data_IF_699183924110
#
_entry.id   IF_699183924110
#
_cell.length_a   1.000
_cell.length_b   1.000
_cell.length_c   1.000
_cell.angle_alpha   90.00
_cell.angle_beta   90.00
_cell.angle_gamma   90.00
#
_symmetry.space_group_name_H-M   'P 1'
#
loop_
_entity.id
_entity.type
_entity.pdbx_description
1 polymer ?
#
# COMPACT_ATOMS: atom_id res chain seq x y z
N UNK A 1 -17.73 18.61 -53.86
CA UNK A 1 -18.24 18.60 -52.33
C UNK A 1 -17.43 18.08 -51.13
N UNK A 2 -17.10 19.24 -50.06
CA UNK A 2 -16.56 19.32 -49.08
C UNK A 2 -14.89 18.11 -49.13
N UNK A 3 -14.04 18.74 -49.45
CA UNK A 3 -12.97 18.95 -48.71
C UNK A 3 -13.20 18.87 -47.16
N UNK A 4 -12.08 18.00 -46.36
CA UNK A 4 -12.22 18.88 -44.78
C UNK A 4 -11.02 18.87 -44.53
N UNK A 5 -10.20 20.21 -44.30
CA UNK A 5 -9.12 20.53 -44.14
C UNK A 5 -8.05 19.66 -42.79
N UNK A 6 -7.09 19.11 -42.98
CA UNK A 6 -6.70 18.75 -41.95
C UNK A 6 -5.42 19.76 -41.11
N UNK A 7 -6.36 20.58 -40.49
CA UNK A 7 -5.54 21.43 -39.87
C UNK A 7 -5.94 21.67 -38.18
N UNK A 8 -5.89 20.43 -37.53
CA UNK A 8 -5.64 20.61 -36.01
C UNK A 8 -5.02 19.36 -35.43
N UNK A 9 -3.61 19.06 -35.85
CA UNK A 9 -2.96 18.11 -35.11
C UNK A 9 -1.46 19.03 -35.35
N UNK A 10 -1.05 20.37 -34.89
CA UNK A 10 0.62 20.27 -34.86
C UNK A 10 0.66 21.18 -33.58
N UNK A 11 -0.15 22.18 -33.01
CA UNK A 11 -0.04 23.03 -32.30
C UNK A 11 -0.22 22.69 -30.47
N UNK A 12 0.25 21.47 -29.88
CA UNK A 12 -0.25 21.39 -29.09
C UNK A 12 1.34 20.57 -28.24
N UNK A 13 2.18 20.96 -28.63
CA UNK A 13 3.56 20.04 -28.05
C UNK A 13 4.93 20.58 -27.12
N UNK A 14 4.43 21.71 -26.86
CA UNK A 14 5.02 22.75 -26.29
C UNK A 14 4.62 23.13 -24.50
N UNK A 15 3.58 23.21 -24.03
CA UNK A 15 3.17 23.17 -22.69
C UNK A 15 2.47 22.23 -21.69
N UNK A 16 3.00 21.09 -22.59
CA UNK A 16 2.66 19.61 -21.22
C UNK A 16 3.66 19.10 -20.96
N UNK A 17 5.25 19.97 -21.38
CA UNK A 17 6.24 18.89 -20.36
C UNK A 17 6.26 19.16 -18.93
N UNK A 18 6.01 20.07 -18.23
CA UNK A 18 6.12 20.54 -17.16
C UNK A 18 5.17 19.04 -15.72
N UNK A 19 3.61 19.05 -16.49
CA UNK A 19 2.66 18.07 -15.61
C UNK A 19 3.56 16.74 -14.93
N UNK A 20 4.18 16.01 -15.60
CA UNK A 20 4.48 14.70 -15.51
C UNK A 20 5.54 15.15 -14.16
N UNK A 21 6.48 16.16 -14.58
CA UNK A 21 7.55 16.37 -13.35
C UNK A 21 6.85 16.45 -11.85
N UNK A 22 6.03 17.57 -12.18
CA UNK A 22 4.76 18.06 -10.85
C UNK A 22 4.56 16.60 -9.88
N UNK A 23 3.23 16.27 -11.17
CA UNK A 23 2.90 14.36 -10.80
C UNK A 23 3.93 13.88 -10.08
N UNK A 24 5.11 13.70 -10.63
CA UNK A 24 6.24 12.90 -9.83
C UNK A 24 6.74 13.39 -8.83
N UNK A 25 7.10 15.23 -8.94
CA UNK A 25 7.38 15.37 -7.43
C UNK A 25 6.17 15.74 -5.84
N UNK A 26 4.74 15.67 -6.05
CA UNK A 26 3.84 15.93 -5.51
C UNK A 26 3.66 13.97 -5.08
N UNK A 27 4.10 12.59 -5.66
CA UNK A 27 4.11 11.41 -5.41
C UNK A 27 5.19 11.36 -4.38
N UNK A 28 6.23 11.63 -4.77
CA UNK A 28 7.54 11.54 -4.05
C UNK A 28 7.34 12.52 -2.60
N UNK A 29 6.52 14.07 -2.62
CA UNK A 29 6.08 14.78 -1.52
C UNK A 29 5.21 13.72 -0.34
N UNK A 30 3.75 12.92 -1.13
CA UNK A 30 3.22 12.27 -0.54
C UNK A 30 3.75 10.90 0.15
N UNK A 31 4.60 10.11 -0.18
CA UNK A 31 5.42 9.30 0.34
C UNK A 31 6.26 9.69 1.24
N UNK A 32 6.94 10.82 1.42
CA UNK A 32 7.48 11.31 2.22
C UNK A 32 6.58 11.71 3.25
N UNK A 33 5.25 12.23 2.90
CA UNK A 33 4.58 12.69 4.00
C UNK A 33 3.74 11.71 4.62
N UNK A 34 3.69 10.25 4.16
CA UNK A 34 3.43 9.19 4.67
C UNK A 34 4.56 8.46 5.78
N UNK A 35 5.63 9.13 5.90
CA UNK A 35 6.65 8.46 7.08
C UNK A 35 6.84 10.04 8.10
N UNK A 36 6.85 11.00 7.60
CA UNK A 36 7.01 12.33 8.40
C UNK A 36 5.92 12.88 8.97
N UNK A 37 5.23 13.37 8.02
CA UNK A 37 4.39 14.67 8.43
C UNK A 37 2.96 14.25 7.27
N UNK A 38 1.75 13.72 8.15
CA UNK A 38 0.10 13.74 7.62
C UNK A 38 -0.09 14.71 6.88
N UNK A 39 0.20 16.18 7.13
CA UNK A 39 -0.05 17.23 6.72
C UNK A 39 0.53 17.32 5.16
N UNK A 40 1.62 16.97 5.31
CA UNK A 40 2.55 17.11 3.65
C UNK A 40 1.57 15.95 2.76
N UNK A 41 1.23 15.13 3.35
CA UNK A 41 0.50 14.01 2.50
C UNK A 41 -0.84 13.90 2.12
N UNK A 42 -1.40 14.65 3.38
CA UNK A 42 -2.93 15.61 3.09
C UNK A 42 -2.64 16.67 1.52
N UNK A 43 -1.70 17.55 1.86
CA UNK A 43 -1.50 18.65 0.67
C UNK A 43 -0.99 18.39 -0.69
N UNK A 44 0.03 17.42 -0.49
CA UNK A 44 0.35 16.06 -1.58
C UNK A 44 -0.99 15.80 -2.27
N UNK A 45 -2.02 15.28 -2.26
CA UNK A 45 -3.07 15.13 -2.31
C UNK A 45 -4.16 16.12 -2.57
N UNK A 46 -4.31 16.83 -2.21
CA UNK A 46 -5.17 18.38 -2.66
C UNK A 46 -4.62 18.95 -3.89
N UNK A 47 -2.97 19.08 -4.11
CA UNK A 47 -2.24 19.64 -5.59
C UNK A 47 -2.60 18.61 -6.03
N UNK A 48 -2.64 17.35 -6.22
CA UNK A 48 -2.55 16.11 -7.10
C UNK A 48 -4.20 16.34 -7.82
N UNK A 49 -5.17 16.84 -6.48
CA UNK A 49 -6.01 16.53 -7.35
C UNK A 49 -6.58 17.70 -7.68
N UNK A 50 -5.94 19.16 -7.84
CA UNK A 50 -5.84 20.65 -8.34
C UNK A 50 -5.70 20.13 -9.89
N UNK A 51 -4.16 19.33 -9.69
CA UNK A 51 -3.35 19.25 -10.74
C UNK A 51 -4.54 18.42 -12.20
N UNK A 52 -5.09 17.24 -11.82
CA UNK A 52 -6.05 16.81 -12.46
C UNK A 52 -7.34 17.78 -13.16
N UNK A 53 -7.72 18.66 -12.40
CA UNK A 53 -8.69 19.48 -12.52
C UNK A 53 -8.81 20.76 -13.06
N UNK A 54 -7.79 21.36 -13.25
CA UNK A 54 -7.17 22.33 -13.73
C UNK A 54 -5.84 21.88 -14.62
N UNK A 55 -6.25 23.18 -15.53
CA UNK A 55 -5.33 22.90 -16.35
C UNK A 55 -4.57 24.82 -16.76
N UNK A 56 -3.42 24.42 -16.70
CA UNK A 56 -2.49 25.90 -17.18
C UNK A 56 -2.53 26.17 -19.34
N UNK A 57 -2.67 27.05 -19.38
CA UNK A 57 -3.02 27.76 -20.72
C UNK A 57 -2.09 29.22 -20.83
N UNK A 58 -0.98 29.27 -20.70
CA UNK A 58 -0.10 30.32 -20.93
C UNK A 58 -0.69 31.30 -22.23
N UNK A 59 -1.43 31.11 -22.76
CA UNK A 59 -2.29 31.78 -24.17
C UNK A 59 -3.05 32.60 -23.50
N UNK A 60 -3.38 32.91 -22.53
CA UNK A 60 -4.73 33.44 -22.22
C UNK A 60 -4.52 34.57 -21.24
N UNK A 61 -5.15 35.41 -20.76
CA UNK A 61 -5.17 36.71 -20.13
C UNK A 61 -5.23 36.05 -18.84
N UNK A 62 -5.98 35.13 -18.55
CA UNK A 62 -6.26 34.42 -17.23
C UNK A 62 -5.85 32.90 -17.50
N UNK A 63 -4.47 32.56 -17.04
CA UNK A 63 -4.33 30.94 -17.53
C UNK A 63 -4.51 29.44 -16.52
N UNK A 64 -5.01 29.77 -15.70
CA UNK A 64 -6.15 28.88 -14.94
C UNK A 64 -7.29 28.69 -15.81
N UNK A 65 -7.44 26.92 -16.24
CA UNK A 65 -8.37 26.92 -17.32
C UNK A 65 -9.37 25.33 -16.66
N UNK A 66 -10.31 24.88 -16.54
CA UNK A 66 -10.98 23.68 -16.19
C UNK A 66 -10.36 22.74 -17.05
N UNK A 67 -10.16 21.46 -16.82
CA UNK A 67 -8.99 20.80 -17.79
C UNK A 67 -9.80 20.14 -19.02
N UNK A 68 -9.42 20.65 -20.63
CA UNK A 68 -10.61 20.34 -21.56
C UNK A 68 -11.28 18.64 -21.35
N UNK A 69 -10.18 17.80 -20.70
CA UNK A 69 -10.05 16.48 -20.97
C UNK A 69 -11.05 15.96 -19.88
N UNK A 70 -11.71 16.71 -18.94
CA UNK A 70 -12.48 16.21 -17.45
C UNK A 70 -13.12 15.42 -17.97
N UNK A 71 -14.61 16.32 -18.81
CA UNK A 71 -15.83 15.36 -19.18
C UNK A 71 -15.27 14.21 -20.25
N UNK A 72 -14.85 14.16 -21.36
CA UNK A 72 -14.34 13.27 -21.92
C UNK A 72 -14.21 12.56 -21.26
N UNK A 73 -13.03 12.45 -20.50
CA UNK A 73 -12.30 11.47 -19.33
C UNK A 73 -13.12 10.46 -18.11
N UNK A 74 -14.14 11.34 -17.85
CA UNK A 74 -15.47 10.74 -17.16
C UNK A 74 -16.11 9.96 -17.34
N UNK A 75 -16.84 10.29 -18.95
CA UNK A 75 -17.17 9.31 -19.31
C UNK A 75 -16.49 7.82 -19.80
N UNK A 76 -15.06 8.25 -19.82
CA UNK A 76 -14.12 6.75 -20.25
C UNK A 76 -13.51 6.45 -18.94
N UNK A 77 -13.51 7.02 -18.06
CA UNK A 77 -13.84 6.54 -16.35
C UNK A 77 -14.54 5.07 -16.45
N UNK A 78 -15.77 5.11 -16.42
CA UNK A 78 -16.92 4.15 -16.36
C UNK A 78 -16.59 2.98 -17.05
N UNK A 79 -15.68 3.16 -18.43
CA UNK A 79 -15.02 2.03 -19.16
C UNK A 79 -14.15 1.32 -18.60
N UNK A 80 -14.01 1.44 -17.24
CA UNK A 80 -12.68 1.14 -16.66
C UNK A 80 -12.84 0.85 -15.27
N UNK A 81 -12.89 -0.55 -15.20
CA UNK A 81 -13.67 -1.21 -13.99
C UNK A 81 -12.49 -1.22 -12.77
N UNK A 82 -11.31 -1.54 -13.48
CA UNK A 82 -10.19 -1.41 -12.50
C UNK A 82 -9.88 0.02 -12.08
N UNK A 83 -10.40 0.96 -12.23
CA UNK A 83 -10.20 2.74 -11.49
C UNK A 83 -11.93 2.34 -10.26
N UNK A 84 -13.25 2.30 -11.40
CA UNK A 84 -14.47 2.80 -10.94
C UNK A 84 -14.93 1.83 -9.51
N UNK A 85 -14.83 1.06 -9.66
CA UNK A 85 -14.83 -0.27 -8.41
C UNK A 85 -14.05 -0.24 -6.80
N UNK A 86 -13.38 0.57 -7.43
CA UNK A 86 -12.44 0.87 -5.76
C UNK A 86 -13.33 1.67 -5.09
N UNK A 87 -14.02 2.22 -5.75
CA UNK A 87 -15.08 3.28 -5.12
C UNK A 87 -16.31 2.68 -4.22
N UNK A 88 -16.79 1.61 -5.01
CA UNK A 88 -17.63 0.30 -3.93
C UNK A 88 -16.92 0.73 -2.38
N UNK A 89 -16.15 0.05 -2.54
CA UNK A 89 -15.61 0.37 -0.48
C UNK A 89 -16.10 2.00 -0.03
N UNK A 90 -16.32 2.84 -0.79
CA UNK A 90 -16.93 4.04 -0.05
C UNK A 90 -18.50 3.81 -0.19
N UNK A 91 -18.83 3.79 -1.17
CA UNK A 91 -20.33 3.28 -1.48
C UNK A 91 -20.93 2.61 0.02
N UNK A 92 -20.10 1.39 0.00
CA UNK A 92 -20.87 0.41 1.15
C UNK A 92 -20.72 0.92 2.45
N UNK A 93 -19.44 1.97 2.88
CA UNK A 93 -19.95 2.58 4.63
C UNK A 93 -20.43 3.85 4.28
N UNK A 94 -21.42 4.05 3.31
CA UNK A 94 -22.06 5.57 2.94
C UNK A 94 -23.23 5.14 3.12
N UNK A 95 -23.95 3.93 2.50
CA UNK A 95 -24.85 3.05 2.54
C UNK A 95 -25.38 2.90 4.03
N UNK A 96 -24.21 2.52 4.74
CA UNK A 96 -24.36 2.28 5.94
C UNK A 96 -24.72 3.25 6.89
N UNK A 97 -25.13 3.99 6.47
CA UNK A 97 -25.25 5.42 7.44
C UNK A 97 -26.88 5.37 7.33
N UNK A 98 -27.51 4.57 6.22
CA UNK A 98 -29.07 4.64 6.44
C UNK A 98 -29.73 4.05 7.41
N UNK A 99 -28.87 3.04 8.77
CA UNK A 99 -29.09 2.83 9.56
C UNK A 99 -27.77 2.40 10.88
N UNK A 100 -27.48 3.62 10.74
CA UNK A 100 -26.33 3.93 11.90
C UNK A 100 -27.21 4.68 13.11
N UNK A 101 -26.39 4.13 13.85
CA UNK A 101 -27.32 4.89 15.44
C UNK A 101 -25.83 5.69 15.83
N UNK A 102 -24.58 5.15 15.61
CA UNK A 102 -23.67 5.87 16.39
C UNK A 102 -23.41 6.81 14.61
N UNK A 103 -23.47 7.70 14.93
CA UNK A 103 -23.80 8.93 13.12
C UNK A 103 -22.11 9.68 13.56
N UNK A 104 -21.54 9.60 14.88
CA UNK A 104 -20.27 10.11 14.82
C UNK A 104 -19.28 9.39 14.62
N UNK A 105 -19.59 8.21 14.65
CA UNK A 105 -18.82 6.96 15.09
C UNK A 105 -18.69 6.46 12.73
N UNK A 106 -19.52 6.86 12.32
CA UNK A 106 -20.43 6.27 11.10
C UNK A 106 -19.31 7.76 10.42
N UNK A 107 -19.34 8.83 10.47
CA UNK A 107 -19.30 10.20 9.81
C UNK A 107 -17.65 9.88 9.83
N UNK A 108 -16.59 9.34 10.93
CA UNK A 108 -15.33 8.97 10.97
C UNK A 108 -15.00 8.02 10.11
N UNK A 109 -15.57 7.38 10.11
CA UNK A 109 -15.55 5.87 8.64
C UNK A 109 -15.78 6.48 7.59
N UNK A 110 -16.89 6.98 7.17
CA UNK A 110 -16.45 7.67 5.52
C UNK A 110 -15.73 8.62 5.21
N UNK A 111 -15.19 9.92 6.72
CA UNK A 111 -13.96 10.31 5.98
C UNK A 111 -12.68 9.75 5.90
N UNK A 112 -12.82 8.67 6.41
CA UNK A 112 -11.25 7.21 6.50
C UNK A 112 -11.45 7.13 4.83
N UNK A 113 -12.48 7.12 4.44
CA UNK A 113 -13.09 5.82 3.01
C UNK A 113 -13.28 7.47 1.55
N UNK A 114 -13.26 8.21 2.38
CA UNK A 114 -13.47 9.66 1.07
C UNK A 114 -12.11 9.07 -0.06
N UNK A 115 -11.22 9.07 0.32
CA UNK A 115 -9.88 8.86 -0.72
C UNK A 115 -10.80 7.68 -2.07
N UNK A 116 -10.87 6.35 -1.22
CA UNK A 116 -11.69 5.20 -2.22
C UNK A 116 -12.18 5.74 -3.26
N UNK A 117 -13.16 6.82 -3.34
CA UNK A 117 -14.20 7.22 -4.06
C UNK A 117 -12.96 8.85 -5.05
N UNK A 118 -12.71 9.42 -4.06
CA UNK A 118 -11.69 10.65 -5.21
C UNK A 118 -10.32 10.09 -6.00
N UNK A 119 -9.23 9.34 -4.93
CA UNK A 119 -8.24 9.53 -5.36
C UNK A 119 -8.36 8.68 -6.70
N UNK A 120 -8.57 7.64 -6.85
CA UNK A 120 -8.58 7.25 -8.44
C UNK A 120 -9.28 7.45 -9.71
N UNK A 121 -10.34 8.63 -9.46
CA UNK A 121 -10.75 9.52 -10.35
C UNK A 121 -9.72 10.57 -10.47
N UNK A 122 -8.79 11.25 -9.47
CA UNK A 122 -7.50 11.93 -9.46
C UNK A 122 -6.69 11.44 -10.75
N UNK A 123 -5.95 10.40 -10.49
CA UNK A 123 -5.02 9.49 -10.87
C UNK A 123 -5.27 9.23 -12.78
N UNK A 124 -6.97 8.93 -12.37
CA UNK A 124 -7.15 8.47 -14.11
C UNK A 124 -7.26 9.89 -14.98
N UNK A 125 -7.31 10.98 -14.33
CA UNK A 125 -7.31 12.23 -15.16
C UNK A 125 -5.78 12.72 -15.05
N UNK A 126 -4.90 12.42 -14.11
CA UNK A 126 -3.61 12.58 -14.63
C UNK A 126 -3.14 11.94 -15.49
N UNK A 127 -1.83 13.06 -16.05
CA UNK A 127 -0.97 12.51 -17.29
C UNK A 127 -0.23 10.55 -16.48
N UNK A 128 -0.05 9.78 -17.73
CA UNK A 128 0.49 8.26 -17.34
C UNK A 128 2.12 8.75 -16.94
N UNK A 129 2.07 8.09 -15.95
CA UNK A 129 3.75 7.92 -15.41
C UNK A 129 4.95 7.18 -16.29
N UNK A 130 5.54 7.45 -17.38
CA UNK A 130 5.93 6.83 -17.87
C UNK A 130 6.97 5.96 -17.17
N UNK A 131 7.72 4.69 -18.15
CA UNK A 131 8.46 3.97 -17.64
C UNK A 131 9.47 4.77 -16.58
N UNK A 132 10.37 5.31 -16.72
CA UNK A 132 11.54 6.10 -16.36
C UNK A 132 11.03 7.07 -15.31
N UNK A 133 10.20 7.68 -15.34
CA UNK A 133 9.16 8.51 -13.93
C UNK A 133 8.99 7.55 -13.12
N UNK A 134 8.32 6.53 -13.51
CA UNK A 134 8.04 5.50 -12.26
C UNK A 134 9.03 5.15 -11.46
N UNK A 135 9.93 4.19 -12.45
CA UNK A 135 11.35 3.43 -11.87
C UNK A 135 11.88 4.32 -10.78
N UNK A 136 11.80 5.93 -10.91
CA UNK A 136 12.26 6.99 -10.23
C UNK A 136 11.93 7.35 -8.66
N UNK A 137 10.60 7.10 -9.00
CA UNK A 137 9.71 6.83 -7.55
C UNK A 137 10.26 5.81 -6.57
N UNK A 138 10.10 4.84 -7.32
CA UNK A 138 10.65 3.61 -6.36
C UNK A 138 12.09 3.70 -6.12
N UNK A 139 12.75 3.97 -6.80
CA UNK A 139 14.49 4.58 -6.28
C UNK A 139 14.17 5.39 -5.40
N UNK A 140 13.73 6.27 -5.20
CA UNK A 140 13.69 7.52 -4.10
C UNK A 140 12.96 6.78 -3.00
N UNK A 141 11.88 6.02 -3.28
CA UNK A 141 10.90 5.57 -1.93
C UNK A 141 12.16 4.60 -1.66
N UNK A 142 12.93 3.83 -2.01
CA UNK A 142 13.94 3.08 -1.42
C UNK A 142 15.00 4.06 -0.85
N UNK A 143 15.54 4.39 -1.29
CA UNK A 143 16.55 5.66 -1.01
C UNK A 143 16.37 6.46 0.73
N UNK A 144 14.91 6.79 0.04
CA UNK A 144 14.08 7.22 1.82
C UNK A 144 13.57 6.70 3.01
N UNK A 145 13.04 5.23 2.71
CA UNK A 145 13.49 4.25 3.87
C UNK A 145 14.75 3.85 4.47
N UNK A 146 15.92 3.93 3.29
CA UNK A 146 16.91 3.21 4.24
C UNK A 146 17.57 4.43 4.61
N UNK A 147 17.57 5.79 4.52
CA UNK A 147 17.52 6.69 5.31
C UNK A 147 17.01 6.69 6.43
N UNK A 148 15.54 6.83 6.35
CA UNK A 148 14.61 6.30 7.63
C UNK A 148 14.90 5.57 8.59
N UNK A 149 15.42 4.19 8.50
CA UNK A 149 15.51 3.10 8.95
C UNK A 149 17.09 3.49 9.12
N UNK A 150 18.26 3.80 8.50
CA UNK A 150 19.47 4.62 9.17
C UNK A 150 18.54 5.37 10.50
N UNK A 151 18.26 6.51 10.51
CA UNK A 151 17.76 7.18 11.69
C UNK A 151 16.79 6.23 12.62
N UNK A 152 15.89 5.35 12.38
CA UNK A 152 15.64 4.52 13.24
C UNK A 152 16.95 3.55 14.43
N UNK A 153 17.54 3.21 13.53
CA UNK A 153 18.79 2.19 14.17
C UNK A 153 19.55 3.13 14.47
N UNK A 154 19.94 4.32 14.37
CA UNK A 154 20.52 5.00 14.97
C UNK A 154 20.28 5.97 16.06
N UNK A 155 19.08 6.16 16.27
CA UNK A 155 18.26 6.10 18.10
C UNK A 155 18.18 4.99 18.79
N UNK A 156 17.98 3.61 18.38
CA UNK A 156 17.78 2.50 19.15
C UNK A 156 19.56 2.32 19.38
N UNK A 157 20.48 2.59 18.59
CA UNK A 157 21.79 2.45 19.12
C UNK A 157 22.09 3.33 20.58
N UNK A 158 21.45 4.70 20.51
CA UNK A 158 21.53 5.62 21.07
C UNK A 158 20.94 5.33 22.75
N UNK A 159 19.63 4.65 22.48
CA UNK A 159 18.71 3.92 23.88
C UNK A 159 18.77 3.17 23.86
N UNK A 160 19.79 2.00 23.64
CA UNK A 160 19.79 0.43 23.33
C UNK A 160 18.96 0.43 24.73
N UNK A 161 19.52 0.27 25.93
CA UNK A 161 18.67 -0.67 27.18
C UNK A 161 17.21 0.08 27.28
N UNK A 162 16.95 1.24 27.13
CA UNK A 162 15.72 1.94 27.08
C UNK A 162 14.43 1.41 26.23
N UNK A 163 15.32 1.08 24.72
CA UNK A 163 14.43 0.56 23.88
C UNK A 163 13.91 -1.17 23.81
N UNK A 164 15.14 -1.73 24.67
CA UNK A 164 15.13 -3.09 24.92
C UNK A 164 13.86 -3.18 25.78
N UNK A 165 14.28 -2.49 27.07
CA UNK A 165 13.15 -2.77 28.08
C UNK A 165 11.64 -2.50 27.85
N UNK A 166 11.36 -1.49 26.30
CA UNK A 166 10.05 -1.03 25.74
C UNK A 166 9.63 -2.20 25.05
N UNK A 167 10.71 -2.72 24.50
CA UNK A 167 10.32 -4.23 23.66
C UNK A 167 9.86 -5.31 24.72
N UNK A 168 10.71 -5.41 25.52
CA UNK A 168 10.02 -6.37 26.59
C UNK A 168 8.83 -6.14 27.20
N UNK A 169 8.06 -5.58 27.26
CA UNK A 169 6.84 -4.50 28.04
C UNK A 169 6.09 -4.75 26.50
N UNK A 170 5.79 -5.19 25.37
CA UNK A 170 5.75 -5.41 24.07
C UNK A 170 5.02 -4.58 24.05
N UNK A 171 6.06 -2.91 23.76
CA UNK A 171 5.84 -1.56 22.88
C UNK A 171 6.51 -2.29 21.86
N UNK A 172 6.68 -1.28 20.53
CA UNK A 172 7.71 -1.39 19.20
C UNK A 172 8.66 -0.15 19.82
N UNK A 173 9.76 -0.61 18.84
CA UNK A 173 10.72 0.41 18.45
C UNK A 173 10.10 2.05 18.64
N UNK A 174 10.72 2.90 18.95
CA UNK A 174 10.19 4.97 18.77
C UNK A 174 10.77 4.59 17.21
N UNK A 175 9.59 4.96 16.54
CA UNK A 175 9.94 5.81 15.00
C UNK A 175 9.10 6.76 14.73
N UNK A 176 9.13 7.37 13.64
CA UNK A 176 8.38 8.80 13.02
C UNK A 176 6.87 8.54 12.91
N UNK A 177 6.53 7.25 12.16
CA UNK A 177 5.38 6.94 11.96
C UNK A 177 4.87 5.33 12.69
N UNK A 178 3.71 5.15 12.40
CA UNK A 178 2.86 3.94 13.08
C UNK A 178 3.85 2.68 12.53
N UNK A 179 4.26 1.64 13.65
CA UNK A 179 5.60 1.12 13.17
C UNK A 179 4.71 0.02 12.36
N UNK A 180 3.67 -0.45 12.27
CA UNK A 180 2.85 -1.42 11.57
C UNK A 180 3.18 -0.95 10.26
N UNK A 181 2.41 0.20 9.37
CA UNK A 181 2.75 1.13 8.47
C UNK A 181 4.12 1.23 7.62
N UNK A 182 4.73 1.94 9.04
CA UNK A 182 6.39 1.81 8.26
C UNK A 182 6.73 0.22 8.04
N UNK A 183 6.35 -0.80 8.52
CA UNK A 183 7.01 -2.08 8.21
C UNK A 183 6.48 -2.49 6.89
N UNK A 184 5.17 -1.93 6.61
CA UNK A 184 4.35 -2.21 5.36
C UNK A 184 5.40 -1.32 4.26
N UNK A 185 5.24 -0.12 4.55
CA UNK A 185 6.44 0.46 3.72
C UNK A 185 7.42 0.23 3.34
N UNK A 186 8.29 -0.44 4.18
CA UNK A 186 10.06 -1.19 3.78
C UNK A 186 9.53 -2.52 3.25
N UNK A 187 8.83 -3.13 3.47
CA UNK A 187 8.05 -4.27 2.31
C UNK A 187 8.40 -4.19 0.93
N UNK A 188 7.18 -2.48 0.90
CA UNK A 188 7.20 -2.54 -0.59
C UNK A 188 8.30 -1.56 -1.47
N UNK A 189 8.95 -1.36 -0.13
CA UNK A 189 10.67 -0.51 -0.62
C UNK A 189 11.58 -1.34 -0.92
N UNK A 190 11.29 -2.97 -0.54
CA UNK A 190 12.25 -3.64 -0.77
C UNK A 190 11.66 -4.54 -2.28
N UNK A 191 9.87 -4.58 -2.31
CA UNK A 191 9.71 -5.04 -3.46
C UNK A 191 10.26 -4.09 -4.61
N UNK A 192 10.17 -2.37 -4.55
CA UNK A 192 10.38 -1.62 -5.54
C UNK A 192 12.33 -2.08 -5.67
N UNK A 193 12.64 -2.19 -4.72
CA UNK A 193 14.38 -2.73 -4.85
C UNK A 193 14.16 -3.61 -5.57
N UNK A 194 13.86 -4.80 -5.33
CA UNK A 194 13.96 -6.37 -6.31
C UNK A 194 13.53 -5.86 -7.84
N UNK A 195 12.62 -5.15 -8.22
CA UNK A 195 11.94 -4.53 -9.45
C UNK A 195 12.89 -3.87 -10.17
N UNK A 196 13.65 -2.64 -9.20
CA UNK A 196 14.26 -1.68 -10.21
C UNK A 196 15.98 -2.66 -10.55
N UNK A 197 16.09 -3.86 -9.73
CA UNK A 197 17.20 -4.73 -10.50
C UNK A 197 16.65 -5.32 -11.26
N UNK A 198 15.47 -6.38 -11.54
CA UNK A 198 14.39 -6.90 -12.23
C UNK A 198 14.97 -5.90 -13.65
N UNK A 199 14.68 -5.02 -13.51
CA UNK A 199 15.12 -4.40 -14.73
C UNK A 199 16.08 -3.27 -15.00
N UNK A 200 17.31 -3.51 -14.13
CA UNK A 200 18.30 -3.17 -14.63
C UNK A 200 18.72 -1.77 -13.81
N UNK A 201 17.93 -0.94 -13.74
CA UNK A 201 17.84 0.44 -13.66
C UNK A 201 19.16 0.81 -13.19
N UNK A 202 19.80 2.45 -13.71
CA UNK A 202 20.14 3.47 -13.11
C UNK A 202 19.90 4.68 -13.75
N UNK A 203 20.24 5.70 -12.71
CA UNK A 203 19.96 7.10 -12.87
C UNK A 203 21.21 7.60 -14.18
N UNK A 204 22.17 7.30 -13.75
CA UNK A 204 23.30 8.01 -14.65
C UNK A 204 24.44 6.88 -14.75
N UNK A 205 25.02 5.95 -13.86
CA UNK A 205 25.67 5.24 -13.75
C UNK A 205 25.65 3.78 -13.31
N UNK A 206 26.16 2.83 -14.37
CA UNK A 206 26.16 1.06 -13.74
C UNK A 206 26.58 1.03 -12.86
N UNK A 207 27.20 1.68 -12.01
CA UNK A 207 27.55 0.88 -10.12
C UNK A 207 26.08 0.95 -9.69
N UNK A 208 24.91 1.99 -9.93
CA UNK A 208 24.00 2.39 -9.48
C UNK A 208 22.77 1.22 -8.97
N UNK A 209 23.18 0.28 -9.83
CA UNK A 209 22.20 -1.23 -9.57
C UNK A 209 23.18 -1.62 -8.42
N UNK A 210 24.46 -1.76 -7.89
CA UNK A 210 24.89 -2.36 -7.09
C UNK A 210 24.13 -1.51 -5.50
N UNK A 211 24.92 -0.03 -5.73
CA UNK A 211 23.53 0.53 -4.70
C UNK A 211 22.13 0.00 -4.29
N UNK A 212 21.52 -0.07 -5.43
CA UNK A 212 19.96 -0.90 -5.43
C UNK A 212 19.99 -2.30 -4.47
N UNK A 213 20.79 -2.53 -4.97
CA UNK A 213 21.40 -4.48 -3.94
C UNK A 213 21.44 -4.32 -3.14
N UNK A 214 22.42 -2.73 -2.43
CA UNK A 214 22.72 -2.89 -1.13
C UNK A 214 21.77 -2.48 -0.40
N UNK A 215 21.38 -1.15 -0.92
CA UNK A 215 19.99 -0.86 -0.29
C UNK A 215 18.85 -1.62 -0.09
N UNK A 216 18.46 -2.30 -1.02
CA UNK A 216 17.51 -3.34 -0.82
C UNK A 216 18.03 -4.22 0.41
N UNK A 217 19.31 -4.76 0.28
CA UNK A 217 19.35 -5.87 1.33
C UNK A 217 19.62 -5.01 2.60
N UNK A 218 19.75 -3.58 2.96
CA UNK A 218 19.86 -3.02 3.87
C UNK A 218 18.59 -2.89 4.62
N UNK A 219 17.68 -2.40 3.98
CA UNK A 219 16.12 -2.72 4.03
C UNK A 219 15.76 -4.17 4.78
N UNK A 220 15.95 -5.18 4.24
CA UNK A 220 15.60 -6.35 4.77
C UNK A 220 16.25 -6.47 6.17
N UNK A 221 18.05 -6.05 6.39
CA UNK A 221 18.06 -6.45 7.51
C UNK A 221 17.80 -5.50 8.77
N UNK A 222 17.32 -3.80 8.35
CA UNK A 222 16.97 -3.02 9.23
C UNK A 222 15.30 -3.54 9.59
N UNK A 223 14.63 -4.07 8.95
CA UNK A 223 13.17 -4.56 9.58
C UNK A 223 13.59 -5.88 10.33
N UNK A 224 14.67 -6.57 10.34
CA UNK A 224 14.93 -7.64 11.37
C UNK A 224 15.10 -7.17 12.31
N UNK A 225 15.72 -5.93 12.80
CA UNK A 225 16.53 -5.38 13.73
C UNK A 225 15.09 -4.67 14.16
N UNK A 226 14.03 -3.92 13.88
CA UNK A 226 13.50 -3.51 14.36
C UNK A 226 12.06 -4.23 14.85
N UNK A 227 12.31 -5.39 13.98
CA UNK A 227 11.87 -6.37 14.71
C UNK A 227 10.06 -6.31 14.40
N UNK A 228 9.31 -5.65 13.58
CA UNK A 228 7.78 -5.75 13.40
C UNK A 228 7.20 -6.89 12.74
N UNK A 229 6.33 -7.65 13.99
CA UNK A 229 6.31 -9.43 13.33
C UNK A 229 5.07 -9.33 12.02
N UNK A 230 4.12 -8.53 11.68
CA UNK A 230 3.12 -8.52 11.19
C UNK A 230 3.96 -7.88 9.72
N UNK A 231 4.39 -7.35 9.83
CA UNK A 231 5.65 -6.82 8.86
C UNK A 231 6.61 -7.92 8.01
N UNK A 232 7.29 -8.47 9.48
CA UNK A 232 8.21 -9.85 9.07
C UNK A 232 7.50 -10.62 7.82
N UNK A 233 5.90 -11.03 8.72
CA UNK A 233 5.22 -12.20 8.21
C UNK A 233 5.31 -11.68 6.40
N UNK A 234 5.11 -10.33 5.85
CA UNK A 234 5.02 -10.23 5.17
C UNK A 234 6.08 -9.85 3.87
N UNK A 235 7.48 -9.31 4.47
CA UNK A 235 8.23 -9.73 4.04
C UNK A 235 8.75 -11.14 3.82
N UNK A 236 8.70 -12.00 4.46
CA UNK A 236 9.25 -13.46 4.42
C UNK A 236 8.33 -14.00 3.21
N UNK A 237 6.89 -13.38 3.08
CA UNK A 237 5.97 -14.39 2.36
C UNK A 237 6.17 -13.66 0.50
N UNK A 238 6.54 -11.94 0.61
CA UNK A 238 7.32 -11.41 0.06
C UNK A 238 8.44 -11.84 -1.10
N UNK A 239 9.04 -12.05 -0.30
CA UNK A 239 10.76 -13.05 -0.47
C UNK A 239 10.39 -14.44 -1.13
N UNK A 240 9.87 -14.92 -0.49
CA UNK A 240 9.99 -16.11 -1.05
C UNK A 240 8.50 -16.11 -2.15
N UNK A 241 7.36 -15.47 -2.18
CA UNK A 241 7.01 -15.44 -3.27
C UNK A 241 7.76 -15.05 -4.78
N UNK A 242 8.95 -14.04 -4.52
CA UNK A 242 9.60 -13.32 -5.56
C UNK A 242 11.24 -14.69 -5.91
N UNK A 243 11.31 -15.27 -4.87
CA UNK A 243 12.23 -16.32 -4.94
C UNK A 243 11.04 -17.62 -5.90
N UNK A 244 10.06 -18.03 -5.71
CA UNK A 244 9.46 -18.54 -6.53
C UNK A 244 9.29 -18.43 -7.67
N UNK A 245 8.81 -17.33 -8.32
CA UNK A 245 8.85 -16.86 -9.46
C UNK A 245 9.78 -17.13 -10.32
N UNK A 246 11.16 -16.50 -9.63
CA UNK A 246 12.40 -16.07 -10.05
C UNK A 246 12.78 -17.91 -10.39
N UNK A 247 12.45 -19.02 -9.53
CA UNK A 247 13.00 -20.32 -9.72
C UNK A 247 11.73 -20.73 -10.89
N UNK A 248 10.71 -20.69 -10.54
CA UNK A 248 10.18 -21.13 -12.21
C UNK A 248 10.34 -20.03 -13.42
N UNK A 249 10.70 -19.02 -13.65
CA UNK A 249 10.62 -18.57 -14.91
C UNK A 249 12.47 -19.21 -15.36
N UNK A 250 13.39 -18.95 -14.06
CA UNK A 250 14.65 -19.29 -14.73
C UNK A 250 15.22 -21.38 -14.79
N UNK A 251 14.15 -21.73 -14.23
CA UNK A 251 14.31 -23.38 -13.58
C UNK A 251 16.00 -23.71 -13.28
N UNK A 252 16.60 -22.43 -12.29
CA UNK A 252 17.27 -22.47 -11.77
C UNK A 252 17.90 -23.14 -10.15
N UNK A 253 17.85 -24.19 -10.38
CA UNK A 253 17.20 -25.48 -8.65
C UNK A 253 18.16 -25.18 -7.76
N UNK A 254 19.53 -25.00 -8.19
CA UNK A 254 19.96 -24.51 -7.32
C UNK A 254 20.44 -23.00 -6.64
N UNK A 255 20.47 -22.28 -7.73
CA UNK A 255 20.00 -20.86 -7.21
C UNK A 255 18.62 -20.77 -6.20
N UNK A 256 17.85 -21.82 -6.79
CA UNK A 256 16.28 -21.82 -5.75
C UNK A 256 16.52 -22.10 -4.33
N UNK A 257 17.65 -23.38 -4.19
CA UNK A 257 17.61 -24.06 -2.97
C UNK A 257 18.63 -23.03 -1.90
N UNK A 258 19.78 -22.07 -2.53
CA UNK A 258 20.44 -21.30 -2.20
C UNK A 258 19.51 -20.35 -1.46
N UNK A 259 18.89 -19.99 -2.23
CA UNK A 259 17.56 -18.25 -2.03
C UNK A 259 16.34 -19.10 -0.77
N UNK A 260 16.01 -20.43 -1.15
CA UNK A 260 15.20 -20.82 0.31
C UNK A 260 16.49 -20.96 1.67
N UNK A 261 17.34 -21.97 1.78
CA UNK A 261 18.05 -21.46 2.40
C UNK A 261 18.64 -20.37 2.97
N UNK A 262 18.36 -19.17 2.47
CA UNK A 262 18.79 -17.96 2.81
C UNK A 262 17.90 -17.49 3.80
N UNK A 263 16.30 -17.90 3.34
CA UNK A 263 14.91 -17.41 3.40
C UNK A 263 14.92 -18.26 5.38
N UNK A 264 14.90 -19.41 5.32
CA UNK A 264 15.24 -20.10 6.28
C UNK A 264 16.05 -19.50 7.73
N UNK A 265 17.32 -19.07 6.64
CA UNK A 265 18.39 -18.54 7.51
C UNK A 265 17.92 -17.54 8.67
N UNK A 266 17.99 -16.42 8.06
CA UNK A 266 16.95 -15.36 8.12
C UNK A 266 15.94 -14.89 9.89
N UNK A 267 15.50 -15.41 10.43
CA UNK A 267 14.96 -15.97 11.38
C UNK A 267 16.14 -16.17 12.12
N UNK A 268 16.53 -17.41 12.10
CA UNK A 268 17.82 -17.93 13.21
C UNK A 268 18.85 -17.08 13.47
N UNK A 269 19.29 -16.48 12.01
CA UNK A 269 20.46 -15.11 12.57
C UNK A 269 19.87 -13.91 13.18
N UNK A 270 18.34 -13.68 13.36
CA UNK A 270 17.91 -12.42 13.65
C UNK A 270 17.69 -12.75 15.06
N UNK A 271 17.33 -13.64 15.95
CA UNK A 271 17.18 -14.74 16.52
C UNK A 271 18.56 -13.80 17.46
N UNK A 272 19.81 -14.85 17.37
CA UNK A 272 20.69 -14.85 17.33
C UNK A 272 21.68 -13.78 17.55
N UNK A 273 21.63 -12.99 16.46
CA UNK A 273 22.14 -11.78 16.51
C UNK A 273 21.68 -10.12 16.95
N UNK A 274 20.23 -10.15 16.69
CA UNK A 274 19.55 -8.93 17.38
C UNK A 274 18.72 -9.46 18.73
N UNK A 275 19.25 -8.42 19.66
CA UNK A 275 18.62 -8.39 20.62
C UNK A 275 16.58 -7.82 20.68
N UNK A 276 16.99 -7.04 19.82
CA UNK A 276 15.22 -6.27 19.74
C UNK A 276 14.67 -7.78 19.14
N UNK A 277 14.89 -8.44 18.29
CA UNK A 277 14.37 -9.64 17.61
C UNK A 277 14.04 -10.53 18.82
N UNK A 278 15.16 -10.76 19.54
CA UNK A 278 15.17 -11.97 20.75
C UNK A 278 13.98 -11.69 21.46
N UNK A 279 14.27 -10.51 21.79
CA UNK A 279 13.22 -9.86 23.35
C UNK A 279 11.59 -9.79 22.88
N UNK A 280 11.63 -9.46 21.13
CA UNK A 280 10.18 -9.54 20.99
C UNK A 280 9.40 -11.18 20.25
N UNK A 281 10.47 -11.98 20.53
CA UNK A 281 10.03 -13.47 20.20
C UNK A 281 9.26 -13.91 21.65
N UNK A 282 10.43 -13.43 22.91
CA UNK A 282 10.32 -14.01 24.01
C UNK A 282 9.20 -13.52 24.53
N UNK A 283 8.95 -11.82 24.35
CA UNK A 283 7.19 -11.01 24.71
C UNK A 283 6.40 -12.23 24.25
N UNK A 284 6.19 -12.31 22.67
CA UNK A 284 4.75 -13.27 22.07
C UNK A 284 4.78 -14.40 22.38
N UNK A 285 5.93 -15.14 22.82
CA UNK A 285 6.00 -16.24 23.51
C UNK A 285 4.83 -16.53 25.25
N UNK A 286 5.54 -15.17 25.56
CA UNK A 286 5.07 -15.34 27.15
C UNK A 286 3.77 -14.51 27.26
N UNK A 287 3.34 -13.87 26.17
CA UNK A 287 1.74 -13.17 25.94
C UNK A 287 1.09 -14.92 25.46
N UNK A 288 1.31 -15.61 24.70
CA UNK A 288 0.77 -16.65 24.21
C UNK A 288 0.68 -17.45 25.37
N UNK A 289 1.67 -17.90 26.06
CA UNK A 289 1.15 -18.87 27.28
C UNK A 289 0.43 -18.29 28.40
N UNK A 290 0.41 -17.06 28.77
CA UNK A 290 -0.59 -16.39 29.64
C UNK A 290 -2.12 -16.44 29.28
N UNK A 291 -2.02 -16.21 28.15
CA UNK A 291 -3.68 -16.43 27.05
C UNK A 291 -4.52 -18.03 27.15
N UNK A 292 -3.32 -19.01 27.23
CA UNK A 292 -3.75 -19.96 26.96
C UNK A 292 -3.72 -20.91 28.48
N UNK A 293 -3.09 -20.35 29.45
CA UNK A 293 -3.18 -20.64 30.61
C UNK A 293 -4.52 -19.41 31.36
N UNK A 294 -5.03 -18.80 30.76
CA UNK A 294 -6.45 -18.02 31.15
C UNK A 294 -5.87 -16.60 32.36
N UNK A 295 -4.70 -16.41 32.40
CA UNK A 295 -4.03 -15.75 33.21
C UNK A 295 -3.86 -14.32 33.10
N UNK A 296 -4.81 -14.13 31.57
CA UNK A 296 -4.41 -12.75 30.50
C UNK A 296 -4.94 -11.60 31.74
N UNK A 297 -4.30 -11.00 32.50
CA UNK A 297 -4.49 -9.27 33.17
C UNK A 297 -5.06 -8.23 32.09
N UNK A 298 -5.17 -8.91 31.07
CA UNK A 298 -5.97 -7.62 30.13
C UNK A 298 -5.02 -6.55 29.68
N UNK A 299 -3.62 -6.73 29.54
CA UNK A 299 -2.45 -6.10 28.88
C UNK A 299 -2.39 -6.72 27.85
N UNK A 300 -2.17 -7.65 27.50
CA UNK A 300 -1.16 -8.65 26.40
C UNK A 300 -2.04 -8.43 25.03
N UNK A 301 -0.41 -8.47 23.97
CA UNK A 301 -1.27 -7.62 23.05
C UNK A 301 -1.56 -8.92 22.03
N UNK A 302 -1.14 -9.78 22.12
CA UNK A 302 -1.82 -11.26 21.10
C UNK A 302 -2.56 -11.51 21.77
N UNK A 303 -3.02 -12.10 22.67
CA UNK A 303 -4.14 -12.49 22.86
C UNK A 303 -5.39 -11.43 22.69
N UNK A 304 -5.61 -10.28 22.87
CA UNK A 304 -6.31 -9.42 22.80
C UNK A 304 -6.69 -9.17 21.19
N UNK A 305 -6.11 -9.61 20.29
CA UNK A 305 -6.04 -9.53 18.79
C UNK A 305 -6.97 -10.75 18.43
N UNK A 306 -6.85 -12.27 19.09
CA UNK A 306 -7.15 -13.57 19.14
C UNK A 306 -8.98 -13.41 19.59
N UNK A 307 -9.21 -12.01 20.60
CA UNK A 307 -10.54 -11.99 21.26
C UNK A 307 -11.31 -10.89 20.44
N UNK A 308 -10.54 -10.21 19.77
CA UNK A 308 -11.31 -9.43 18.43
C UNK A 308 -11.44 -10.03 17.44
N UNK A 309 -10.43 -11.17 17.12
CA UNK A 309 -11.30 -11.94 15.87
C UNK A 309 -12.51 -12.82 16.48
N UNK A 310 -12.59 -13.51 17.49
CA UNK A 310 -13.95 -14.05 17.69
C UNK A 310 -15.00 -12.90 18.10
N UNK A 311 -14.88 -11.79 18.57
CA UNK A 311 -15.95 -10.91 18.45
C UNK A 311 -16.61 -10.52 17.61
N UNK A 312 -15.44 -10.12 16.22
CA UNK A 312 -15.97 -9.83 14.95
C UNK A 312 -16.77 -11.43 14.05
N UNK A 313 -16.13 -11.98 14.78
CA UNK A 313 -16.97 -13.56 13.86
C UNK A 313 -18.19 -13.58 14.68
N UNK A 314 -18.40 -13.25 15.94
CA UNK A 314 -19.86 -13.41 16.60
C UNK A 314 -20.68 -12.40 16.01
N UNK A 315 -20.25 -11.49 15.69
CA UNK A 315 -21.03 -10.08 15.30
C UNK A 315 -21.38 -10.41 14.06
N UNK A 316 -20.29 -11.22 13.10
CA UNK A 316 -20.88 -11.64 11.51
C UNK A 316 -21.68 -12.32 11.67
N UNK A 317 -22.03 -13.84 12.62
CA UNK A 317 -22.84 -14.58 12.71
C UNK A 317 -24.34 -14.21 13.22
N UNK A 318 -24.36 -13.29 13.71
CA UNK A 318 -25.25 -12.21 13.99
C UNK A 318 -26.25 -11.50 13.40
N UNK A 319 -25.81 -10.97 12.25
CA UNK A 319 -26.10 -10.54 11.32
C UNK A 319 -25.34 -10.97 9.40
N UNK A 320 -25.62 -12.02 9.14
CA UNK A 320 -24.58 -12.66 7.94
C UNK A 320 -24.58 -11.69 6.56
N UNK A 321 -25.94 -11.07 6.42
CA UNK A 321 -25.78 -10.78 5.13
C UNK A 321 -25.72 -8.90 4.91
N UNK A 322 -26.16 -8.53 5.78
CA UNK A 322 -25.84 -6.67 5.65
C UNK A 322 -24.85 -6.24 7.01
N UNK A 323 -24.29 -7.42 7.67
CA UNK A 323 -24.02 -6.87 9.51
C UNK A 323 -24.54 -6.59 10.27
N UNK A 324 -23.74 -5.76 11.37
CA UNK A 324 -24.04 -4.82 12.00
C UNK A 324 -24.35 -2.93 12.06
N UNK A 325 -23.82 -3.21 11.24
CA UNK A 325 -23.55 -1.66 10.23
C UNK A 325 -22.22 -0.88 10.57
N UNK A 326 -21.46 -0.24 9.10
CA UNK A 326 -19.93 -0.03 9.44
C UNK A 326 -20.12 1.39 10.87
N UNK A 327 -21.11 1.93 11.09
CA UNK A 327 -21.42 2.97 11.93
C UNK A 327 -21.79 2.46 13.29
N UNK A 328 -22.08 1.19 13.90
CA UNK A 328 -22.24 0.64 14.70
C UNK A 328 -21.30 -0.80 15.32
N UNK A 329 -20.99 -0.86 14.09
CA UNK A 329 -19.55 -1.80 14.86
C UNK A 329 -18.86 -1.60 15.90
N UNK A 330 -17.90 -0.06 15.75
CA UNK A 330 -17.60 0.22 17.68
C UNK A 330 -18.26 0.02 18.58
N UNK A 331 -19.64 0.19 19.03
CA UNK A 331 -20.85 0.26 20.17
C UNK A 331 -21.11 -1.57 20.19
N UNK A 332 -21.58 -1.75 19.05
CA UNK A 332 -21.21 -3.55 19.20
C UNK A 332 -19.87 -4.27 19.77
N UNK A 333 -19.08 -4.09 19.17
CA UNK A 333 -17.90 -4.46 19.77
C UNK A 333 -17.62 -4.10 21.48
N UNK A 334 -17.70 -3.03 21.90
CA UNK A 334 -17.29 -2.47 23.32
C UNK A 334 -19.09 -3.13 24.06
N UNK A 335 -20.12 -3.48 23.61
CA UNK A 335 -20.95 -4.11 24.25
C UNK A 335 -20.20 -5.20 24.55
N UNK A 336 -19.82 -6.48 23.73
CA UNK A 336 -19.48 -7.62 23.98
C UNK A 336 -18.21 -7.52 25.05
N UNK A 337 -17.20 -6.87 25.16
CA UNK A 337 -16.08 -6.48 25.55
C UNK A 337 -16.78 -6.41 27.26
N UNK A 338 -17.65 -5.26 27.42
CA UNK A 338 -18.40 -5.08 28.91
C UNK A 338 -19.11 -5.85 29.25
N UNK A 339 -19.63 -6.97 28.70
CA UNK A 339 -20.59 -8.19 29.19
C UNK A 339 -19.50 -9.72 28.88
N UNK A 340 -18.33 -10.04 27.97
CA UNK A 340 -18.02 -11.24 28.24
C UNK A 340 -16.20 -11.11 28.69
N UNK A 341 -15.62 -9.90 28.46
CA UNK A 341 -14.54 -9.75 28.54
C UNK A 341 -14.42 -8.40 29.79
N UNK A 342 -15.19 -8.18 30.82
CA UNK A 342 -14.83 -7.02 31.52
C UNK A 342 -13.51 -6.67 32.26
N UNK A 343 -12.58 -7.07 32.49
CA UNK A 343 -11.43 -7.34 33.08
C UNK A 343 -10.36 -7.08 32.05
N UNK A 344 -10.85 -6.87 30.20
CA UNK A 344 -9.90 -6.20 29.68
C UNK A 344 -9.86 -4.78 29.63
N UNK A 345 -8.42 -4.27 29.79
CA UNK A 345 -8.33 -2.82 29.67
C UNK A 345 -7.85 -2.49 28.06
N UNK A 346 -7.73 -3.71 27.77
CA UNK A 346 -7.13 -3.21 26.28
C UNK A 346 -8.02 -3.70 25.03
N UNK A 347 -9.26 -2.94 24.86
CA UNK A 347 -10.26 -3.55 24.12
C UNK A 347 -10.03 -2.92 22.47
N UNK A 348 -9.77 -4.01 22.08
CA UNK A 348 -9.60 -4.19 20.65
C UNK A 348 -10.86 -4.22 19.33
N UNK A 349 -10.85 -3.41 18.57
CA UNK A 349 -12.00 -3.87 17.15
C UNK A 349 -11.68 -4.87 16.58
N UNK A 350 -12.05 -5.61 15.63
CA UNK A 350 -11.58 -6.92 14.99
C UNK A 350 -10.12 -6.99 14.42
N UNK A 351 -9.26 -7.10 14.81
CA UNK A 351 -7.81 -6.79 14.28
C UNK A 351 -7.99 -7.44 12.69
N UNK A 352 -8.40 -7.88 11.56
CA UNK A 352 -8.30 -8.34 10.74
C UNK A 352 -9.80 -7.31 9.55
N UNK A 353 -9.25 -7.01 8.54
CA UNK A 353 -9.54 -6.19 7.67
C UNK A 353 -11.30 -7.36 7.24
N UNK A 354 -11.11 -8.38 6.57
CA UNK A 354 -12.22 -9.18 6.48
C UNK A 354 -12.98 -9.53 7.28
N UNK A 355 -12.91 -9.89 8.67
CA UNK A 355 -13.60 -9.83 9.78
C UNK A 355 -14.48 -8.31 10.00
N UNK A 356 -14.01 -7.51 10.27
CA UNK A 356 -14.36 -5.76 10.23
C UNK A 356 -15.20 -5.49 9.25
N UNK A 357 -14.82 -5.99 7.80
CA UNK A 357 -15.86 -5.60 6.80
C UNK A 357 -17.45 -6.57 7.16
N UNK A 358 -17.09 -7.81 7.19
CA UNK A 358 -18.29 -8.79 7.58
C UNK A 358 -18.92 -8.44 8.64
N UNK A 359 -18.55 -8.16 10.02
CA UNK A 359 -19.09 -7.75 11.05
C UNK A 359 -19.70 -6.46 10.64
N UNK A 360 -19.23 -5.59 10.09
CA UNK A 360 -19.69 -4.53 9.79
C UNK A 360 -20.73 -4.40 9.15
N UNK A 361 -20.35 -5.17 7.58
CA UNK A 361 -21.24 -5.20 6.19
C UNK A 361 -21.76 -6.50 6.15
N UNK A 362 -21.48 -7.53 6.49
CA UNK A 362 -21.61 -8.67 6.17
C UNK A 362 -20.93 -8.80 4.62
N UNK A 363 -22.12 -10.42 4.49
CA UNK A 363 -21.20 -11.14 3.06
C UNK A 363 -21.48 -10.04 1.86
N UNK A 364 -22.68 -9.56 1.86
CA UNK A 364 -23.17 -8.70 0.72
C UNK A 364 -21.90 -7.53 0.83
N UNK A 365 -21.14 -6.99 1.89
CA UNK A 365 -20.26 -6.12 2.24
C UNK A 365 -18.76 -6.43 1.73
N UNK A 366 -18.64 -7.80 2.17
CA UNK A 366 -17.47 -8.27 1.94
C UNK A 366 -17.35 -8.76 0.27
N UNK A 367 -18.39 -9.37 -0.26
CA UNK A 367 -18.28 -9.69 -1.52
C UNK A 367 -18.06 -7.81 -2.42
N UNK A 368 -18.40 -7.14 -2.53
CA UNK A 368 -18.30 -5.49 -2.48
C UNK A 368 -17.14 -5.29 -2.20
N UNK A 369 -16.00 -5.26 -1.09
CA UNK A 369 -14.87 -5.18 -0.75
C UNK A 369 -14.24 -5.93 -1.29
N UNK A 370 -14.13 -7.71 -2.21
CA UNK A 370 -13.24 -8.08 -2.31
C UNK A 370 -13.24 -7.79 -4.38
N UNK A 371 -14.16 -7.19 -4.42
CA UNK A 371 -14.78 -6.92 -5.99
C UNK A 371 -13.68 -5.38 -5.93
N UNK A 372 -13.43 -4.94 -4.97
CA UNK A 372 -12.66 -3.67 -5.04
C UNK A 372 -11.59 -3.74 -5.07
N UNK A 373 -11.70 -4.92 -4.50
CA UNK A 373 -9.78 -5.32 -4.04
C UNK A 373 -9.34 -6.15 -5.33
N UNK A 374 -10.16 -7.23 -5.90
CA UNK A 374 -9.48 -8.19 -7.06
C UNK A 374 -9.83 -7.78 -8.31
N UNK A 375 -10.58 -6.81 -8.81
CA UNK A 375 -10.58 -6.41 -9.89
C UNK A 375 -9.52 -5.77 -10.79
N UNK A 376 -8.86 -4.31 -9.70
CA UNK A 376 -8.12 -3.92 -10.24
C UNK A 376 -6.83 -5.04 -10.77
N UNK A 377 -6.47 -5.99 -9.89
CA UNK A 377 -5.36 -7.24 -9.79
C UNK A 377 -5.61 -7.58 -11.36
N UNK A 378 -7.28 -8.56 -11.64
CA UNK A 378 -7.02 -8.77 -12.57
C UNK A 378 -7.55 -8.65 -13.79
N UNK A 379 -7.79 -7.26 -13.82
CA UNK A 379 -8.08 -6.29 -15.13
C UNK A 379 -6.96 -6.33 -16.17
N UNK A 380 -7.09 -6.66 -17.39
CA UNK A 380 -6.21 -7.07 -18.66
C UNK A 380 -4.63 -7.52 -17.82
N UNK A 381 -4.57 -8.58 -17.13
CA UNK A 381 -3.60 -9.25 -16.60
C UNK A 381 -2.68 -8.16 -16.04
N UNK A 382 -2.76 -6.81 -15.09
CA UNK A 382 -2.14 -6.60 -14.28
C UNK A 382 -1.39 -7.13 -13.01
N UNK A 383 -1.81 -8.32 -12.96
CA UNK A 383 -1.15 -9.00 -12.34
C UNK A 383 0.21 -9.42 -12.47
N UNK A 384 0.40 -9.45 -14.09
CA UNK A 384 2.20 -9.42 -14.43
C UNK A 384 3.10 -8.57 -13.91
N UNK A 385 2.43 -7.37 -13.51
CA UNK A 385 3.25 -6.26 -12.68
C UNK A 385 3.56 -6.64 -11.62
N UNK A 386 5.05 -7.21 -11.42
CA UNK A 386 5.95 -7.16 -9.96
C UNK A 386 5.04 -6.21 -8.96
N UNK A 387 5.48 -4.78 -9.18
CA UNK A 387 4.79 -4.21 -8.36
C UNK A 387 3.38 -4.20 -7.75
N UNK A 388 2.52 -4.49 -8.53
CA UNK A 388 1.34 -4.55 -8.31
C UNK A 388 0.83 -5.44 -8.00
N UNK A 389 1.45 -6.45 -8.06
CA UNK A 389 0.91 -8.00 -7.57
C UNK A 389 1.60 -8.22 -6.00
N UNK A 390 3.06 -7.38 -5.86
CA UNK A 390 3.25 -7.56 -4.86
C UNK A 390 2.71 -6.51 -3.69
N UNK A 391 1.90 -5.41 -4.36
CA UNK A 391 1.36 -4.90 -3.44
C UNK A 391 -0.07 -5.54 -2.98
N UNK A 392 -0.68 -6.41 -3.67
CA UNK A 392 -2.08 -7.13 -3.63
C UNK A 392 -1.52 -7.93 -2.30
N UNK A 393 -0.39 -9.01 -2.69
CA UNK A 393 -0.04 -9.97 -2.02
C UNK A 393 0.45 -9.24 -0.41
N UNK A 394 0.88 -8.32 -0.54
CA UNK A 394 1.29 -7.40 0.97
C UNK A 394 -0.06 -7.06 1.68
N UNK A 395 -0.97 -6.38 0.85
CA UNK A 395 -2.08 -6.12 1.37
C UNK A 395 -3.21 -7.62 1.97
N UNK A 396 -3.09 -8.12 1.20
CA UNK A 396 -3.64 -9.82 1.49
C UNK A 396 -3.43 -9.86 2.63
N UNK A 397 -2.00 -10.23 3.16
CA UNK A 397 -1.45 -10.67 3.87
C UNK A 397 -1.78 -9.73 5.44
N UNK A 398 -1.40 -8.37 5.15
CA UNK A 398 -1.64 -7.54 5.90
C UNK A 398 -3.17 -7.50 6.64
N UNK A 399 -4.10 -8.03 5.95
CA UNK A 399 -5.66 -7.99 6.00
C UNK A 399 -5.67 -9.19 7.07
N UNK A 400 -5.13 -9.96 6.65
CA UNK A 400 -5.87 -10.76 7.23
C UNK A 400 -5.05 -11.19 9.56
N UNK A 401 -3.98 -9.85 9.00
CA UNK A 401 -3.48 -9.84 10.54
C UNK A 401 -4.30 -8.10 10.99
N UNK A 402 -4.80 -7.72 10.38
CA UNK A 402 -4.91 -5.90 10.94
C UNK A 402 -6.19 -5.74 9.93
N UNK A 403 -6.82 -4.84 10.20
CA UNK A 403 -8.04 -3.56 9.86
C UNK A 403 -6.64 -2.64 9.21
N UNK A 404 -6.00 -3.01 8.19
CA UNK A 404 -5.54 -1.54 7.60
C UNK A 404 -6.33 -0.39 7.20
N UNK A 405 -7.23 -0.65 6.45
CA UNK A 405 -7.91 0.40 5.31
C UNK A 405 -8.75 0.97 6.77
N UNK A 406 -8.99 0.53 8.18
CA UNK A 406 -10.05 1.18 9.37
C UNK A 406 -9.12 1.74 9.51
N UNK A 407 -7.98 2.68 8.97
CA UNK A 407 -7.01 4.27 9.60
C UNK A 407 -6.50 4.94 7.77
N UNK A 408 -6.39 6.18 7.83
CA UNK A 408 -5.86 7.40 6.89
C UNK A 408 -5.02 6.73 6.19
N UNK A 409 -3.76 6.31 7.50
CA UNK A 409 -2.36 5.74 6.96
C UNK A 409 -2.62 4.52 6.01
N UNK A 410 -3.07 3.68 6.27
CA UNK A 410 -3.30 2.14 5.81
C UNK A 410 -4.13 2.16 4.47
N UNK A 411 -5.62 3.25 4.84
CA UNK A 411 -5.61 3.94 3.02
C UNK A 411 -4.89 4.47 2.13
N UNK A 412 -4.07 5.58 2.91
CA UNK A 412 -3.01 6.10 1.91
C UNK A 412 -2.04 5.12 1.47
N UNK A 413 -1.41 4.48 2.59
CA UNK A 413 -0.43 3.14 1.71
C UNK A 413 -1.38 2.36 0.74
N UNK A 414 -2.24 1.82 0.67
CA UNK A 414 -2.76 0.84 0.17
C UNK A 414 -3.06 1.75 -1.66
N UNK A 415 -4.32 2.68 -1.22
CA UNK A 415 -4.49 3.30 -2.57
C UNK A 415 -3.51 4.07 -3.52
N UNK A 416 -2.79 4.74 -2.78
CA UNK A 416 -1.37 4.90 -3.37
C UNK A 416 -0.50 4.54 -4.17
N UNK A 417 -0.22 2.63 -3.88
CA UNK A 417 0.71 2.37 -4.51
C UNK A 417 -0.34 1.52 -5.59
N UNK A 418 -1.53 1.58 -5.10
CA UNK A 418 -2.68 1.27 -6.25
C UNK A 418 -2.77 1.66 -7.57
N UNK A 419 -3.34 2.91 -6.78
CA UNK A 419 -3.55 4.21 -8.60
C UNK A 419 -2.00 4.93 -8.87
N UNK A 420 -0.88 4.32 -8.27
CA UNK A 420 0.52 4.35 -9.08
C UNK A 420 0.43 3.57 -9.82
N UNK A 421 0.12 2.58 -9.41
CA UNK A 421 0.53 1.03 -10.40
C UNK A 421 -0.47 1.28 -12.23
N UNK A 422 -1.83 1.83 -11.49
CA UNK A 422 -2.57 1.41 -12.70
C UNK A 422 -2.28 3.20 -13.37
N UNK A 423 -1.89 4.15 -13.14
CA UNK A 423 -1.48 5.11 -13.83
C UNK A 423 -0.60 4.70 -14.64
N UNK A 424 0.35 3.93 -14.37
CA UNK A 424 1.67 3.75 -15.19
C UNK A 424 0.91 2.70 -15.95
N UNK A 425 0.22 1.84 -15.47
CA UNK A 425 -0.04 0.87 -17.04
C UNK A 425 -1.53 1.34 -17.37
N UNK A 426 -1.63 2.51 -17.05
CA UNK A 426 -2.74 3.39 -18.62
C UNK A 426 -2.32 3.74 -19.08
N UNK A 427 -0.68 4.26 -19.38
CA UNK A 427 0.09 4.89 -19.67
C UNK A 427 0.23 3.47 -21.72
N UNK A 428 -0.54 3.81 -22.59
CA UNK A 428 -0.66 3.69 -23.83
C UNK A 428 1.25 3.34 -24.43
N UNK A 429 0.94 2.05 -25.08
CA UNK A 429 2.20 1.27 -25.16
C UNK A 429 2.71 2.28 -26.30
N UNK A 430 3.73 2.96 -26.33
CA UNK A 430 4.28 3.86 -27.53
C UNK A 430 4.59 2.83 -28.73
N UNK A 431 3.44 3.42 -29.49
CA UNK A 431 3.33 2.81 -30.95
C UNK A 431 5.09 2.83 -31.25
N UNK A 432 6.20 2.14 -31.25
CA UNK A 432 7.11 2.19 -32.10
C UNK A 432 7.20 2.69 -33.28
N UNK A 433 7.65 4.10 -33.34
CA UNK A 433 8.06 5.21 -34.45
C UNK A 433 8.62 4.25 -34.98
N UNK A 434 8.16 3.62 -35.99
CA UNK A 434 8.84 3.29 -37.29
C UNK A 434 9.22 4.59 -38.05
N UNK A 435 10.45 5.06 -37.74
CA UNK A 435 11.00 6.09 -38.21
C UNK A 435 11.23 5.44 -39.74
N UNK A 436 10.66 5.52 -40.54
CA UNK A 436 10.48 5.55 -41.83
C UNK A 436 11.69 6.09 -41.99
N UNK A 437 13.25 6.23 -42.01
CA UNK A 437 14.59 6.59 -43.02
C UNK A 437 14.60 5.76 -43.79
N UNK A 438 14.18 6.58 -45.49
CA UNK A 438 13.47 6.10 -46.62
C UNK A 438 14.45 5.14 -46.86
N UNK A 439 13.99 3.89 -47.11
CA UNK A 439 14.15 2.59 -48.31
C UNK A 439 15.09 1.65 -47.20
N UNK A 440 14.30 0.60 -46.83
CA UNK A 440 14.90 -0.67 -46.46
C UNK A 440 14.09 -1.01 -44.96
N UNK A 441 13.43 -2.15 -45.26
CA UNK A 441 12.65 -3.06 -44.46
C UNK A 441 13.95 -4.07 -43.98
N UNK A 442 14.72 -4.08 -42.87
CA UNK A 442 15.38 -4.84 -42.30
C UNK A 442 14.39 -5.53 -40.60
N UNK A 443 13.86 -6.49 -40.50
CA UNK A 443 13.59 -7.42 -39.58
C UNK A 443 14.96 -7.85 -39.08
N UNK A 444 15.00 -7.25 -37.92
CA UNK A 444 16.14 -8.77 -37.01
C UNK A 444 15.13 -8.45 -35.64
N UNK A 445 14.60 -9.70 -34.86
CA UNK A 445 14.22 -10.08 -33.65
C UNK A 445 15.47 -10.21 -32.65
N UNK A 446 15.14 -9.04 -32.23
CA UNK A 446 15.94 -9.92 -30.41
C UNK A 446 15.19 -9.61 -29.49
#
# INVERSE_FOLDING_TARGET
MKTVPSFFQKDGFFFTQGKPLLVWILCAALLTGMIYAPYLQSLSLFLLSILAVLSWDTSRFFPLRINPALIPSGKSFFHRPDFWVIALYFILVLAGGLYAQDMGYWLSRLRIKLPFLAIPFVFFLLPSLKERPYLRLWYFLLVLLSLTSLGILVNYLRHFEEVNLLIKQGQPVPMPCNHIRYSLLQTMGVAGGLFLLEKRFALRFRWETYVIAALTLWLIIAQHLIAVRSGLVVLYALLAFSAARYLWRTRRWLTGAVLLAALASGPVLAYQLAPSFRNKVGYMRYDLDMYFKGQDKGVLSDASRLISWKIGWDLFRRSPWIGVGPGNLRKEVEAIYATEYPHMEKRLMPHNQFLSVMAGSGAIGLAFFLTAFFVPLFYRKHYLHFPFLALHATACLSFIVEATLENAMGVAFFLFFLVLGLNHLNAKPQECRTVHIGGGTFSRAE
#
